data_IF_333598524252
#
_entry.id   IF_333598524252
#
_cell.length_a   1.000
_cell.length_b   1.000
_cell.length_c   1.000
_cell.angle_alpha   90.00
_cell.angle_beta   90.00
_cell.angle_gamma   90.00
#
_symmetry.space_group_name_H-M   'P 1'
#
loop_
_entity.id
_entity.type
_entity.pdbx_description
1 polymer ?
#
# COMPACT_ATOMS: atom_id res chain seq x y z
N UNK A 1 14.55 25.63 -8.56
CA UNK A 1 13.39 25.55 -9.10
C UNK A 1 13.28 25.84 -10.55
N UNK A 2 13.33 24.88 -11.69
CA UNK A 2 13.46 25.56 -13.42
C UNK A 2 11.88 26.17 -13.75
N UNK A 3 11.23 26.36 -13.29
CA UNK A 3 10.31 27.32 -13.91
C UNK A 3 9.26 26.71 -14.85
N UNK A 4 9.62 25.42 -15.19
CA UNK A 4 8.67 24.84 -15.68
C UNK A 4 7.68 23.50 -15.31
N UNK A 5 6.59 23.99 -15.39
CA UNK A 5 5.06 23.31 -15.94
C UNK A 5 5.84 21.84 -15.64
N UNK A 6 4.57 21.38 -15.03
CA UNK A 6 4.96 19.54 -14.82
C UNK A 6 3.60 19.04 -14.14
N UNK A 7 2.85 17.60 -14.86
CA UNK A 7 1.58 17.40 -14.44
C UNK A 7 2.11 16.26 -12.77
N UNK A 8 1.47 15.96 -12.10
CA UNK A 8 1.52 15.36 -11.38
C UNK A 8 1.39 16.23 -9.59
N UNK A 9 1.54 15.40 -8.57
CA UNK A 9 1.76 15.80 -7.45
C UNK A 9 3.03 17.37 -7.27
N UNK A 10 2.73 18.04 -6.27
CA UNK A 10 3.97 18.86 -5.41
C UNK A 10 4.93 18.05 -5.10
N UNK A 11 5.95 18.63 -5.28
CA UNK A 11 7.07 17.81 -4.21
C UNK A 11 6.75 17.78 -2.92
N UNK A 12 6.45 18.38 -2.14
CA UNK A 12 5.93 17.60 -0.93
C UNK A 12 4.76 16.84 -0.48
N UNK A 13 4.24 16.99 -1.02
CA UNK A 13 2.98 15.63 -1.09
C UNK A 13 3.15 14.78 -1.86
N UNK A 14 4.14 15.12 -2.99
CA UNK A 14 4.92 13.59 -3.58
C UNK A 14 6.03 12.78 -2.51
N UNK A 15 6.77 13.61 -1.95
CA UNK A 15 7.50 13.03 -1.04
C UNK A 15 6.53 12.35 0.70
N UNK A 16 5.57 12.88 0.77
CA UNK A 16 4.44 12.61 1.75
C UNK A 16 4.20 11.29 1.45
N UNK A 17 3.62 11.36 0.34
CA UNK A 17 2.53 10.08 -0.53
C UNK A 17 3.55 8.50 -0.89
N UNK A 18 5.26 9.23 -1.13
CA UNK A 18 5.95 8.33 -1.44
C UNK A 18 6.48 7.04 -0.09
N UNK A 19 6.85 7.65 0.82
CA UNK A 19 7.27 7.40 2.44
C UNK A 19 5.82 6.85 3.00
N UNK A 20 5.55 5.50 2.91
CA UNK A 20 4.99 4.55 3.71
C UNK A 20 4.72 5.18 5.11
N UNK A 21 5.39 5.46 5.82
CA UNK A 21 5.43 5.75 7.57
C UNK A 21 5.14 7.07 7.80
N UNK A 22 5.45 8.06 6.47
CA UNK A 22 5.17 9.46 7.13
C UNK A 22 3.39 9.34 6.27
N UNK A 23 3.17 8.64 5.23
CA UNK A 23 1.63 8.48 4.96
C UNK A 23 0.52 8.25 6.13
N UNK A 24 1.55 7.18 6.39
CA UNK A 24 0.72 6.35 7.95
C UNK A 24 0.26 6.98 9.09
N UNK A 25 1.45 7.95 9.23
CA UNK A 25 1.36 8.86 10.09
C UNK A 25 0.21 9.86 10.33
N UNK A 26 0.45 10.51 8.65
CA UNK A 26 -0.40 11.45 8.38
C UNK A 26 -2.43 10.93 8.59
N UNK A 27 -2.33 9.50 7.48
CA UNK A 27 -3.46 9.03 7.98
C UNK A 27 -4.10 8.49 9.05
N UNK A 28 -3.41 8.21 10.23
CA UNK A 28 -3.56 8.12 11.43
C UNK A 28 -3.75 9.94 11.97
N UNK A 29 -3.36 10.47 12.20
CA UNK A 29 -3.53 11.63 12.61
C UNK A 29 -4.87 12.64 11.61
N UNK A 30 -5.25 12.31 10.35
CA UNK A 30 -6.36 12.58 9.94
C UNK A 30 -7.62 11.54 10.15
N UNK A 31 -7.29 10.78 11.05
CA UNK A 31 -8.23 9.81 11.08
C UNK A 31 -9.09 8.99 9.80
N UNK A 32 -7.95 8.53 9.09
CA UNK A 32 -8.52 7.93 7.72
C UNK A 32 -8.32 6.27 8.17
N UNK A 33 -8.98 5.75 7.70
CA UNK A 33 -8.90 4.16 8.08
C UNK A 33 -7.97 3.47 7.72
N UNK A 34 -6.92 2.98 8.18
CA UNK A 34 -5.93 1.67 8.11
C UNK A 34 -5.71 1.17 9.31
N UNK A 35 -5.26 -0.30 8.31
CA UNK A 35 -4.52 -1.22 9.46
C UNK A 35 -3.71 -0.84 10.63
N UNK A 36 -3.70 -1.78 11.84
CA UNK A 36 -2.95 -1.40 12.89
C UNK A 36 -1.28 -1.63 12.54
N UNK A 37 -0.69 -1.24 12.69
CA UNK A 37 0.51 -0.92 12.30
C UNK A 37 1.74 -0.64 13.13
N UNK A 38 3.33 -0.71 13.14
CA UNK A 38 4.44 -0.72 14.41
C UNK A 38 5.85 -0.26 13.49
N UNK A 39 6.11 0.61 13.51
CA UNK A 39 7.76 0.96 12.87
C UNK A 39 8.65 0.73 13.51
N UNK A 40 9.79 -0.44 12.62
CA UNK A 40 10.51 -1.24 13.30
C UNK A 40 11.71 -0.59 12.61
N UNK A 41 12.99 0.11 13.62
CA UNK A 41 13.86 0.64 13.23
C UNK A 41 14.95 -0.83 13.30
N UNK A 42 15.29 -0.87 12.25
CA UNK A 42 16.34 -2.43 12.12
C UNK A 42 18.25 -1.63 11.56
N UNK A 43 18.47 -0.30 12.34
CA UNK A 43 19.87 0.38 12.19
C UNK A 43 20.43 -0.25 13.30
N UNK A 44 20.30 -0.55 14.14
CA UNK A 44 21.52 -1.45 14.54
C UNK A 44 21.07 -3.27 14.95
N UNK A 45 20.22 -3.72 13.94
CA UNK A 45 20.12 -4.72 13.40
C UNK A 45 18.94 -5.45 13.24
N UNK A 46 18.21 -6.66 12.83
CA UNK A 46 17.22 -7.22 12.67
C UNK A 46 16.19 -7.31 13.97
N UNK A 47 15.04 -7.49 14.21
CA UNK A 47 14.49 -7.18 15.12
C UNK A 47 12.84 -7.90 15.22
N UNK A 48 12.13 -8.97 15.71
CA UNK A 48 11.21 -8.83 15.75
C UNK A 48 10.07 -7.70 15.98
N UNK A 49 8.68 -7.48 15.47
CA UNK A 49 8.04 -6.75 15.72
C UNK A 49 7.19 -7.17 17.14
N UNK A 50 6.78 -5.87 17.80
CA UNK A 50 5.43 -6.62 19.33
C UNK A 50 4.67 -7.08 18.28
N UNK A 51 4.16 -6.88 17.22
CA UNK A 51 2.81 -7.36 16.84
C UNK A 51 2.76 -8.93 16.53
N UNK A 52 1.69 -9.44 16.73
CA UNK A 52 1.79 -11.16 16.93
C UNK A 52 1.25 -10.95 15.10
N UNK A 53 2.05 -12.29 14.22
CA UNK A 53 1.40 -12.88 12.83
C UNK A 53 -0.25 -12.76 13.10
N UNK A 54 -0.82 -12.86 12.02
CA UNK A 54 0.33 -12.55 10.52
C UNK A 54 -0.36 -11.05 9.87
N UNK A 55 1.38 -10.70 9.48
CA UNK A 55 1.46 -9.24 9.36
C UNK A 55 2.07 -9.17 8.07
N UNK A 56 2.43 -8.19 7.58
CA UNK A 56 2.63 -7.51 6.39
C UNK A 56 4.22 -6.80 6.73
N UNK A 57 5.45 -7.03 6.72
CA UNK A 57 6.64 -6.11 6.44
C UNK A 57 6.77 -5.43 4.79
N UNK A 58 7.04 -4.18 5.14
CA UNK A 58 6.89 -3.18 4.01
C UNK A 58 8.43 -2.44 4.16
N UNK A 59 9.12 -2.50 3.21
CA UNK A 59 10.00 -1.20 2.86
C UNK A 59 9.26 0.29 2.79
N UNK A 60 9.31 1.36 3.27
CA UNK A 60 8.33 2.49 3.12
C UNK A 60 9.00 3.53 1.67
N UNK A 61 9.70 2.83 1.54
CA UNK A 61 9.91 3.93 0.05
C UNK A 61 10.20 3.46 -1.45
N UNK A 62 9.22 1.97 -1.19
CA UNK A 62 9.59 1.29 -2.41
C UNK A 62 8.06 0.96 -2.82
N UNK A 63 7.70 0.84 -4.41
CA UNK A 63 7.07 0.75 -5.21
C UNK A 63 6.56 -0.86 -5.39
N UNK A 64 5.54 -1.40 -6.40
CA UNK A 64 5.32 -2.65 -7.25
C UNK A 64 5.86 -3.69 -6.06
N UNK A 65 5.44 -3.95 -4.98
CA UNK A 65 5.47 -4.93 -4.15
C UNK A 65 6.59 -5.40 -4.07
N UNK A 66 8.29 -4.25 -4.26
CA UNK A 66 9.22 -4.64 -4.09
C UNK A 66 9.80 -4.81 -2.65
N UNK A 67 10.34 -5.92 -1.68
CA UNK A 67 10.61 -5.73 -0.93
C UNK A 67 9.90 -6.38 0.62
N UNK A 68 8.44 -6.41 -0.20
CA UNK A 68 7.10 -6.93 0.78
C UNK A 68 7.52 -7.86 1.32
N UNK A 69 7.21 -8.62 2.22
CA UNK A 69 6.95 -9.96 2.78
C UNK A 69 6.17 -10.38 3.63
N UNK A 70 5.20 -11.34 3.27
CA UNK A 70 3.85 -11.27 4.37
C UNK A 70 4.50 -13.15 4.92
N UNK A 71 4.09 -12.19 6.31
CA UNK A 71 4.67 -13.61 7.47
C UNK A 71 3.30 -14.06 8.22
N UNK A 72 2.99 -15.23 7.70
CA UNK A 72 1.82 -16.12 8.50
C UNK A 72 2.03 -16.73 9.58
N UNK A 73 3.39 -16.94 10.04
CA UNK A 73 3.42 -17.31 11.29
C UNK A 73 5.43 -17.30 11.69
N UNK A 74 5.73 -17.43 12.89
CA UNK A 74 6.37 -17.01 13.63
C UNK A 74 8.24 -17.57 13.07
N UNK A 75 8.06 -18.64 12.09
CA UNK A 75 9.09 -19.64 12.08
C UNK A 75 9.58 -19.10 10.88
N UNK A 76 9.20 -18.03 9.82
CA UNK A 76 9.97 -17.27 9.20
C UNK A 76 9.61 -15.66 9.55
N UNK A 77 9.35 -15.17 10.64
CA UNK A 77 9.12 -14.32 10.59
C UNK A 77 10.48 -13.25 10.92
N UNK A 78 11.74 -13.76 11.38
CA UNK A 78 13.14 -13.25 11.57
C UNK A 78 13.92 -12.65 9.65
N UNK A 79 13.46 -13.99 9.21
CA UNK A 79 14.37 -14.02 8.03
C UNK A 79 13.60 -13.11 7.31
N UNK A 80 12.26 -12.31 6.99
CA UNK A 80 10.74 -11.71 6.05
C UNK A 80 11.90 -10.45 6.69
N UNK A 81 12.26 -10.18 7.70
CA UNK A 81 12.12 -8.84 8.56
C UNK A 81 13.77 -8.80 7.66
N UNK A 82 14.93 -9.82 7.78
CA UNK A 82 15.91 -9.80 7.41
C UNK A 82 16.15 -9.33 5.89
N UNK A 83 15.13 -9.82 5.06
CA UNK A 83 14.67 -9.75 3.71
C UNK A 83 14.34 -8.16 3.21
N UNK A 84 13.44 -7.53 3.90
CA UNK A 84 13.01 -6.34 3.65
C UNK A 84 13.54 -5.32 4.30
N UNK A 85 14.64 -5.83 5.86
CA UNK A 85 15.74 -4.81 6.01
C UNK A 85 17.24 -4.46 5.07
N UNK A 86 16.93 -5.59 3.92
CA UNK A 86 17.87 -5.17 2.39
C UNK A 86 17.72 -3.84 1.61
N UNK A 87 16.41 -3.49 1.79
CA UNK A 87 15.73 -2.12 0.55
C UNK A 87 16.16 -1.28 1.88
N UNK A 88 15.42 -1.15 3.02
CA UNK A 88 15.12 0.10 4.17
C UNK A 88 15.56 -0.46 5.63
N UNK A 89 16.14 0.06 6.42
CA UNK A 89 16.15 0.27 7.86
C UNK A 89 15.23 0.95 8.84
N UNK A 90 14.02 1.59 7.88
CA UNK A 90 13.12 1.99 8.73
C UNK A 90 11.54 1.07 7.93
N UNK A 91 11.42 -0.31 8.55
CA UNK A 91 9.92 -1.25 8.15
C UNK A 91 9.12 -0.69 8.61
N UNK A 92 7.66 -0.83 7.80
CA UNK A 92 6.56 -0.47 8.15
C UNK A 92 6.09 -1.91 8.57
N UNK A 93 5.46 -2.03 9.47
CA UNK A 93 4.88 -3.57 9.66
C UNK A 93 3.11 -3.54 10.01
N UNK A 94 2.59 -4.09 8.84
CA UNK A 94 0.75 -4.03 9.35
C UNK A 94 0.25 -5.15 9.45
N UNK A 95 -0.51 -4.97 10.59
CA UNK A 95 -1.34 -6.32 10.48
C UNK A 95 -1.99 -6.96 8.88
N UNK A 96 -1.86 -8.11 8.62
CA UNK A 96 -2.76 -9.17 7.19
C UNK A 96 -3.63 -8.61 7.53
N UNK A 97 -4.45 -7.80 6.54
CA UNK A 97 -5.96 -8.38 6.60
C UNK A 97 -6.07 -8.36 5.22
N UNK A 98 -6.90 -9.96 5.36
CA UNK A 98 -7.63 -10.85 4.21
C UNK A 98 -8.94 -9.98 4.12
N UNK A 99 -8.83 -10.19 2.43
CA UNK A 99 -9.95 -9.54 2.30
C UNK A 99 -9.95 -9.12 0.23
N UNK A 100 -10.69 -8.15 0.05
CA UNK A 100 -10.64 -7.69 -1.59
C UNK A 100 -9.81 -6.42 -1.53
N UNK A 101 -9.25 -6.16 -2.69
CA UNK A 101 -7.61 -5.54 -2.92
C UNK A 101 -8.80 -4.12 -3.91
N UNK A 102 -9.04 -3.20 -3.45
CA UNK A 102 -10.01 -2.37 -3.99
C UNK A 102 -8.79 -0.52 -4.35
N UNK A 103 -9.08 0.01 -5.34
CA UNK A 103 -8.23 1.00 -5.46
C UNK A 103 -9.02 2.04 -6.50
N UNK A 104 -9.35 3.29 -5.82
CA UNK A 104 -10.17 4.47 -6.60
C UNK A 104 -9.22 5.55 -7.06
N UNK A 105 -9.65 5.85 -8.06
CA UNK A 105 -8.67 6.89 -8.98
C UNK A 105 -9.64 8.47 -8.32
N UNK A 106 -8.57 9.51 -7.78
CA UNK A 106 -8.85 10.81 -7.59
C UNK A 106 -7.98 12.16 -8.14
N UNK A 107 -8.67 12.39 -9.23
CA UNK A 107 -8.11 13.82 -10.03
C UNK A 107 -9.07 14.98 -9.38
N UNK A 108 -7.97 16.08 -9.59
CA UNK A 108 -8.54 17.23 -8.80
C UNK A 108 -9.70 17.29 -7.75
N UNK A 109 -9.49 16.47 -6.85
CA UNK A 109 -10.08 16.15 -5.91
C UNK A 109 -11.85 15.25 -6.31
N UNK A 110 -11.86 14.69 -7.46
CA UNK A 110 -12.97 14.29 -8.08
C UNK A 110 -12.79 12.39 -7.85
N UNK A 111 -13.57 11.76 -7.47
CA UNK A 111 -13.26 10.61 -6.91
C UNK A 111 -14.30 9.52 -7.84
N UNK A 112 -13.56 9.30 -8.66
CA UNK A 112 -14.12 8.19 -9.31
C UNK A 112 -14.62 6.71 -8.77
N UNK A 113 -15.44 5.81 -9.85
CA UNK A 113 -16.01 5.04 -9.61
C UNK A 113 -14.80 3.12 -8.86
N UNK A 114 -14.80 2.98 -8.05
CA UNK A 114 -14.18 1.73 -7.41
C UNK A 114 -14.31 0.91 -8.65
N UNK A 115 -12.24 0.35 -8.44
CA UNK A 115 -11.97 -0.54 -9.27
C UNK A 115 -11.46 -1.46 -8.72
N UNK A 116 -12.06 -2.83 -8.43
CA UNK A 116 -11.75 -4.15 -7.91
C UNK A 116 -10.51 -4.92 -8.11
N UNK A 117 -9.58 -5.45 -7.82
CA UNK A 117 -8.77 -5.83 -8.05
C UNK A 117 -8.59 -7.32 -7.85
N UNK A 118 -8.87 -8.64 -8.70
CA UNK A 118 -8.59 -9.82 -8.27
C UNK A 118 -7.30 -10.23 -9.01
N UNK A 119 -6.48 -10.89 -8.25
CA UNK A 119 -5.26 -11.83 -8.72
C UNK A 119 -5.97 -13.18 -8.61
N UNK A 120 -5.16 -14.33 -9.99
CA UNK A 120 -5.46 -15.18 -9.50
C UNK A 120 -6.12 -16.21 -8.20
N UNK A 121 -6.50 -17.04 -8.24
CA UNK A 121 -7.07 -18.20 -6.82
C UNK A 121 -5.80 -18.49 -6.19
N UNK A 122 -5.52 -18.03 -4.88
CA UNK A 122 -4.41 -18.51 -4.03
C UNK A 122 -3.29 -17.64 -4.12
N UNK A 123 -3.52 -16.66 -5.41
CA UNK A 123 -2.21 -15.70 -5.57
C UNK A 123 -2.77 -14.11 -4.88
N UNK A 124 -1.35 -13.91 -4.37
CA UNK A 124 -1.66 -11.86 -3.75
C UNK A 124 -0.92 -11.27 -4.89
N UNK A 125 -1.29 -10.35 -4.94
CA UNK A 125 -1.19 -8.86 -6.00
C UNK A 125 0.27 -8.37 -5.91
N UNK A 126 1.44 -9.49 -6.26
CA UNK A 126 2.66 -9.39 -6.87
C UNK A 126 3.13 -8.89 -7.86
N UNK A 127 4.37 -8.56 -8.53
CA UNK A 127 4.93 -8.11 -9.70
C UNK A 127 4.16 -9.17 -10.60
N UNK A 128 4.36 -10.30 -10.51
CA UNK A 128 4.38 -11.31 -11.44
C UNK A 128 2.61 -11.28 -12.00
N UNK A 129 1.67 -11.50 -11.12
CA UNK A 129 0.32 -10.97 -11.37
C UNK A 129 -0.01 -9.77 -11.53
N UNK A 130 0.55 -8.59 -11.65
CA UNK A 130 0.49 -7.19 -11.90
C UNK A 130 1.04 -7.29 -13.30
N UNK A 131 2.11 -7.89 -14.20
CA UNK A 131 2.56 -7.53 -15.36
C UNK A 131 3.18 -9.08 -15.74
N UNK A 132 1.70 -9.73 -15.98
CA UNK A 132 1.91 -11.36 -16.48
C UNK A 132 2.51 -11.73 -17.87
N UNK A 133 2.44 -10.44 -18.77
CA UNK A 133 3.62 -10.50 -20.01
C UNK A 133 4.85 -10.50 -19.56
N UNK A 134 5.65 -9.69 -18.46
CA UNK A 134 7.21 -9.74 -18.10
C UNK A 134 7.29 -11.21 -17.25
N UNK A 135 6.57 -11.44 -16.54
CA UNK A 135 6.50 -12.74 -16.00
C UNK A 135 6.14 -14.40 -16.37
N UNK A 136 5.99 -14.07 -17.71
CA UNK A 136 5.46 -14.96 -18.80
C UNK A 136 4.05 -16.18 -18.20
N UNK A 137 3.47 -15.63 -17.35
CA UNK A 137 2.04 -15.98 -16.87
C UNK A 137 0.92 -15.52 -18.01
N UNK A 138 0.19 -16.95 -18.20
CA UNK A 138 -0.77 -16.85 -18.96
C UNK A 138 -2.25 -15.70 -18.52
N UNK A 139 -2.34 -15.77 -17.17
CA UNK A 139 -3.56 -15.02 -16.28
C UNK A 139 -2.82 -14.03 -15.54
N UNK A 140 -3.22 -12.62 -15.80
CA UNK A 140 -3.04 -11.82 -14.15
C UNK A 140 -4.35 -11.60 -13.64
N UNK A 141 -3.78 -10.29 -12.81
CA UNK A 141 -5.30 -9.77 -11.94
C UNK A 141 -6.02 -9.72 -12.80
N UNK A 142 -7.81 -9.69 -12.59
CA UNK A 142 -8.35 -8.94 -13.22
C UNK A 142 -9.20 -8.03 -12.45
N UNK A 143 -9.67 -6.94 -13.21
CA UNK A 143 -10.31 -5.73 -13.07
C UNK A 143 -11.76 -5.54 -13.26
N UNK A 144 -12.08 -5.14 -12.28
CA UNK A 144 -13.92 -5.09 -12.07
C UNK A 144 -13.97 -3.64 -11.99
N UNK A 145 -14.52 -2.77 -12.98
CA UNK A 145 -15.18 -1.51 -13.15
C UNK A 145 -16.61 -1.11 -13.39
N UNK A 146 -17.27 -0.51 -12.49
CA UNK A 146 -17.42 -0.20 -11.21
C UNK A 146 -17.12 -2.08 -10.61
N UNK A 147 -16.34 -1.81 -9.47
CA UNK A 147 -16.22 -2.80 -8.56
C UNK A 147 -17.49 -2.98 -7.82
N UNK A 148 -17.76 -4.55 -7.78
CA UNK A 148 -19.33 -5.45 -7.10
C UNK A 148 -19.07 -5.25 -5.79
N UNK A 149 -19.87 -4.34 -5.31
CA UNK A 149 -20.16 -3.49 -4.32
C UNK A 149 -21.65 -3.06 -4.11
N UNK A 150 -22.12 -3.05 -2.37
CA UNK A 150 -23.41 -1.93 -2.41
C UNK A 150 -22.90 -0.88 -2.46
N UNK A 151 -24.20 0.46 -2.87
CA UNK A 151 -23.73 1.37 -2.62
C UNK A 151 -23.62 2.18 -1.26
N UNK A 152 -23.62 1.18 -0.30
CA UNK A 152 -22.91 2.03 0.83
C UNK A 152 -21.41 1.39 1.03
N UNK A 153 -20.74 -0.04 0.55
CA UNK A 153 -19.82 -0.20 0.23
C UNK A 153 -18.93 1.08 -0.03
N UNK A 154 -19.13 1.28 -1.65
CA UNK A 154 -19.31 2.21 -2.33
C UNK A 154 -18.54 3.48 -2.21
N UNK A 155 -19.85 3.99 -1.02
CA UNK A 155 -19.78 5.03 -0.81
C UNK A 155 -18.32 5.24 0.52
N UNK A 156 -18.35 4.28 0.88
CA UNK A 156 -17.46 4.18 2.25
C UNK A 156 -15.66 3.91 1.81
N UNK A 157 -16.01 3.49 0.77
CA UNK A 157 -14.47 3.31 -0.32
C UNK A 157 -13.93 4.73 -0.68
N UNK A 158 -15.12 4.97 -1.27
CA UNK A 158 -14.77 6.53 -2.11
C UNK A 158 -14.87 7.23 -1.47
N UNK A 159 -15.02 7.68 0.41
CA UNK A 159 -15.00 8.62 1.33
C UNK A 159 -13.30 8.05 1.89
N UNK A 160 -13.47 6.79 2.03
CA UNK A 160 -11.59 6.15 2.29
C UNK A 160 -11.02 7.25 1.86
N UNK A 161 -10.82 6.94 0.19
CA UNK A 161 -10.19 7.43 -0.61
C UNK A 161 -10.06 8.79 -0.84
N UNK A 162 -11.14 9.92 -0.85
CA UNK A 162 -10.98 11.15 -0.69
C UNK A 162 -10.57 11.40 0.61
N UNK A 163 -10.64 10.93 1.98
CA UNK A 163 -10.12 11.23 2.85
C UNK A 163 -8.80 11.59 2.92
N UNK A 164 -8.06 10.34 2.38
CA UNK A 164 -6.42 10.28 2.55
C UNK A 164 -5.62 10.90 1.31
N UNK A 165 -6.50 11.13 0.35
CA UNK A 165 -6.01 12.36 -0.75
C UNK A 165 -5.80 13.88 -0.13
N UNK A 166 -7.11 14.18 0.59
CA UNK A 166 -7.03 15.25 1.32
C UNK A 166 -5.83 15.14 2.30
N UNK A 167 -6.04 14.16 3.25
CA UNK A 167 -4.87 14.17 4.34
C UNK A 167 -3.67 14.38 3.58
N UNK A 168 -3.18 14.08 3.01
CA UNK A 168 -1.58 14.13 1.77
C UNK A 168 -1.45 15.05 1.27
N UNK A 169 -2.57 16.30 1.04
CA UNK A 169 -2.59 17.43 0.36
C UNK A 169 -2.09 17.59 -1.19
N UNK A 170 -2.64 16.26 -1.66
CA UNK A 170 -2.34 15.87 -2.85
C UNK A 170 -3.28 17.51 -3.97
N UNK A 171 -2.62 17.48 -4.85
CA UNK A 171 -2.79 18.56 -5.75
C UNK A 171 -3.91 18.34 -6.77
N UNK A 172 -4.07 17.06 -7.24
CA UNK A 172 -3.94 16.53 -8.85
C UNK A 172 -4.88 15.87 -8.73
#
# INVERSE_FOLDING_TARGET
>A
RLGIRYTGAGVASSELAFDKNDSKRCFLEHEVPTPRSELLDCVDGVKLPAMSVPYVVKPPREGSSVGIQVVKDEAGALAAIKQAAGFSKDLLVEEFVEGRELTVGVLDGEVFPVVEIAPPEGEWYDMASKYPWLSGKEVGSQYTCPADLTDEETAAVQAAAKKAYDALGIEV
#
